data_IF_429476631254
#
_entry.id   IF_429476631254
#
_cell.length_a   1.000
_cell.length_b   1.000
_cell.length_c   1.000
_cell.angle_alpha   90.00
_cell.angle_beta   90.00
_cell.angle_gamma   90.00
#
_symmetry.space_group_name_H-M   'P 1'
#
loop_
_entity.id
_entity.type
_entity.pdbx_description
1 polymer ?
#
# COMPACT_ATOMS: atom_id res chain seq x y z
N UNK A 1 -10.79 -7.25 -8.29
CA UNK A 1 -11.77 -6.63 -7.70
C UNK A 1 -12.33 -7.41 -6.42
N UNK A 2 -11.88 -8.70 -6.42
CA UNK A 2 -12.24 -9.29 -4.83
C UNK A 2 -11.06 -9.52 -3.78
N UNK A 3 -10.05 -9.18 -4.04
CA UNK A 3 -8.66 -9.89 -3.47
C UNK A 3 -8.55 -8.58 -2.14
N UNK A 4 -9.08 -7.34 -2.25
CA UNK A 4 -8.97 -5.99 -2.18
C UNK A 4 -9.94 -5.53 -1.08
N UNK A 5 -10.87 -6.82 -0.34
CA UNK A 5 -11.59 -6.47 0.46
C UNK A 5 -11.68 -7.28 1.88
N UNK A 6 -10.40 -8.21 1.64
CA UNK A 6 -9.97 -8.86 3.32
C UNK A 6 -8.76 -8.14 3.48
N UNK A 7 -7.85 -7.05 3.18
CA UNK A 7 -7.04 -6.24 3.34
C UNK A 7 -7.40 -5.42 3.06
N UNK A 8 -7.65 -4.12 3.60
CA UNK A 8 -8.11 -2.91 3.20
C UNK A 8 -6.96 -1.67 2.94
N UNK A 9 -7.07 -2.03 1.73
CA UNK A 9 -6.03 -1.07 0.78
C UNK A 9 -6.76 0.16 0.57
N UNK A 10 -7.14 1.07 1.56
CA UNK A 10 -7.40 2.40 1.14
C UNK A 10 -6.43 3.45 0.35
N UNK A 11 -6.49 3.85 -0.86
CA UNK A 11 -5.65 4.70 -1.27
C UNK A 11 -6.58 5.71 -0.92
N UNK A 12 -6.21 6.51 0.12
CA UNK A 12 -6.41 7.68 0.46
C UNK A 12 -5.65 8.76 -0.92
N UNK A 13 -6.01 8.61 -1.86
CA UNK A 13 -5.55 9.31 -2.75
C UNK A 13 -6.40 10.54 -3.36
N UNK A 14 -6.61 11.41 -2.43
CA UNK A 14 -7.42 12.76 -3.18
C UNK A 14 -6.44 13.14 -4.90
N UNK A 15 -7.02 13.38 -5.72
CA UNK A 15 -6.83 14.34 -6.74
C UNK A 15 -6.67 15.62 -6.12
N UNK A 16 -5.68 16.76 -6.28
CA UNK A 16 -5.93 18.02 -6.27
C UNK A 16 -5.69 18.72 -7.60
N UNK A 17 -6.65 19.67 -7.87
CA UNK A 17 -6.30 20.28 -9.17
C UNK A 17 -5.16 20.89 -9.66
N UNK A 18 -4.00 20.81 -8.79
CA UNK A 18 -2.75 21.33 -9.00
C UNK A 18 -1.65 20.29 -8.87
N UNK A 19 -2.24 18.74 -8.99
CA UNK A 19 -1.28 17.55 -9.93
C UNK A 19 -0.55 17.59 -11.13
N UNK A 20 -0.70 18.67 -11.79
CA UNK A 20 -0.34 18.40 -13.12
C UNK A 20 1.60 18.45 -13.26
N UNK A 21 1.89 19.30 -11.94
CA UNK A 21 3.54 20.10 -12.78
C UNK A 21 3.65 19.48 -10.81
N UNK A 22 3.39 19.82 -9.67
CA UNK A 22 4.28 19.75 -7.98
C UNK A 22 3.94 18.35 -7.76
N UNK A 23 5.06 18.62 -6.95
CA UNK A 23 5.13 16.88 -6.21
C UNK A 23 3.43 17.32 -5.07
N UNK A 24 3.00 16.31 -4.67
CA UNK A 24 1.56 16.21 -4.09
C UNK A 24 1.99 15.11 -2.67
N UNK A 25 1.66 14.86 -1.74
CA UNK A 25 1.94 14.75 -0.43
C UNK A 25 0.73 13.44 -0.55
N UNK A 26 1.16 12.33 -1.07
CA UNK A 26 0.06 11.20 -1.06
C UNK A 26 0.69 10.32 0.25
N UNK A 27 -1.12 9.70 0.78
CA UNK A 27 -0.97 8.46 1.72
C UNK A 27 -1.55 7.53 1.34
N UNK A 28 -0.88 5.78 1.93
CA UNK A 28 -1.20 4.90 1.84
C UNK A 28 -1.19 3.75 2.99
N UNK A 29 -2.71 3.55 3.12
CA UNK A 29 -2.74 2.87 4.03
C UNK A 29 -3.18 1.48 4.18
N UNK A 30 -2.80 0.63 4.58
CA UNK A 30 -2.68 -0.54 4.82
C UNK A 30 -2.96 -1.66 5.65
N UNK A 31 -4.67 -2.27 5.72
CA UNK A 31 -5.17 -2.75 7.21
C UNK A 31 -5.28 -4.29 7.29
N UNK A 32 -5.04 -4.68 8.18
CA UNK A 32 -5.37 -6.03 8.52
C UNK A 32 -6.81 -6.35 8.78
N UNK A 33 -7.94 -6.75 7.87
CA UNK A 33 -9.17 -6.89 8.25
C UNK A 33 -9.17 -8.57 8.16
N UNK A 34 -8.00 -9.41 8.27
CA UNK A 34 -8.59 -10.85 8.24
C UNK A 34 -9.41 -11.23 8.88
N UNK A 35 -10.25 -12.16 9.27
CA UNK A 35 -10.93 -13.39 10.45
C UNK A 35 -9.48 -14.10 10.74
N UNK A 36 -10.18 -14.69 12.18
CA UNK A 36 -9.55 -15.72 12.74
C UNK A 36 -8.21 -15.74 13.42
N UNK A 37 -7.88 -14.52 13.90
CA UNK A 37 -7.02 -13.44 14.42
C UNK A 37 -5.20 -13.98 13.96
N UNK A 38 -5.80 -14.14 12.46
CA UNK A 38 -4.47 -14.04 10.93
C UNK A 38 -3.80 -13.00 11.40
N UNK A 39 -2.32 -13.16 11.23
CA UNK A 39 -1.28 -12.25 11.52
C UNK A 39 -1.60 -11.64 9.76
N UNK A 40 -1.15 -10.47 9.46
CA UNK A 40 -0.53 -10.32 7.79
C UNK A 40 0.50 -9.53 8.19
N UNK A 41 1.44 -10.24 7.37
CA UNK A 41 2.78 -9.76 7.23
C UNK A 41 2.86 -8.48 5.69
N UNK A 42 3.55 -8.16 5.67
CA UNK A 42 3.53 -6.71 4.58
C UNK A 42 4.86 -6.39 4.78
N UNK A 43 5.28 -6.59 3.44
CA UNK A 43 6.89 -5.68 2.75
C UNK A 43 6.62 -5.18 1.99
N UNK A 44 6.89 -4.14 1.91
CA UNK A 44 6.40 -2.56 1.13
C UNK A 44 7.91 -2.47 0.60
N UNK A 45 7.90 -1.71 -1.23
CA UNK A 45 8.87 -1.15 -1.41
C UNK A 45 8.86 -0.44 -2.65
N UNK A 46 8.95 0.70 -3.13
CA UNK A 46 8.82 1.39 -4.38
C UNK A 46 10.23 1.44 -5.38
N UNK A 47 10.80 1.59 -6.11
CA UNK A 47 12.28 1.94 -6.79
C UNK A 47 13.19 2.76 -6.33
N UNK A 48 13.10 3.27 -4.96
CA UNK A 48 13.97 4.15 -4.31
C UNK A 48 13.67 4.27 -3.06
N UNK A 49 12.94 3.52 -2.68
CA UNK A 49 12.58 3.57 -1.06
C UNK A 49 12.14 2.31 -0.61
N UNK A 50 12.73 1.25 0.34
CA UNK A 50 12.52 0.13 1.24
C UNK A 50 11.89 0.45 2.64
N UNK A 51 10.38 0.15 2.12
CA UNK A 51 9.45 0.42 4.01
C UNK A 51 9.87 -0.64 4.72
N UNK A 52 10.49 -1.78 4.55
CA UNK A 52 10.58 -2.93 5.25
C UNK A 52 9.57 -3.80 5.70
N UNK A 53 9.83 -4.84 6.33
CA UNK A 53 8.60 -5.51 6.61
C UNK A 53 7.82 -5.22 7.44
N UNK A 54 6.44 -4.94 7.97
CA UNK A 54 5.52 -5.27 8.60
C UNK A 54 4.77 -6.29 9.23
N UNK A 55 4.72 -6.55 10.56
CA UNK A 55 3.51 -7.47 10.73
C UNK A 55 2.20 -6.55 11.22
N UNK A 56 1.03 -7.18 11.15
CA UNK A 56 -0.06 -6.54 11.53
C UNK A 56 -0.78 -7.86 12.28
N UNK A 57 -1.35 -7.89 13.54
CA UNK A 57 -2.03 -8.44 13.77
C UNK A 57 -3.68 -7.90 13.91
N UNK A 58 -4.91 -8.41 14.46
CA UNK A 58 -6.41 -8.02 13.43
C UNK A 58 -6.38 -6.71 13.77
N UNK A 59 -6.98 -6.19 12.62
CA UNK A 59 -7.56 -4.69 13.15
C UNK A 59 -6.39 -3.61 12.90
N UNK A 60 -5.38 -4.19 12.85
CA UNK A 60 -3.77 -3.35 12.95
C UNK A 60 -4.33 -2.94 11.40
N UNK A 61 -3.44 -1.67 11.60
CA UNK A 61 -2.98 -0.85 10.28
C UNK A 61 -1.54 -0.31 10.33
N UNK A 62 -1.03 -0.58 8.99
CA UNK A 62 0.43 0.51 8.70
C UNK A 62 0.06 1.55 7.43
N UNK A 63 0.63 2.53 7.59
CA UNK A 63 0.29 3.71 6.69
C UNK A 63 2.16 4.51 6.75
N UNK A 64 2.20 5.08 5.36
CA UNK A 64 3.39 5.57 5.14
C UNK A 64 2.63 7.06 4.20
N UNK A 65 3.85 8.00 4.02
CA UNK A 65 3.09 8.96 3.43
C UNK A 65 4.48 9.76 2.64
N UNK A 66 4.75 9.72 1.58
CA UNK A 66 5.83 9.88 0.32
C UNK A 66 5.22 11.36 -0.46
N UNK A 67 6.50 11.88 -1.67
CA UNK A 67 5.79 12.92 -2.33
C UNK A 67 6.03 11.74 -4.20
N UNK A 68 4.99 12.59 -4.58
CA UNK A 68 5.24 11.97 -5.65
C UNK A 68 6.38 12.82 -6.39
N UNK A 69 6.64 12.18 -7.26
CA UNK A 69 7.74 13.00 -8.28
C UNK A 69 7.48 13.66 -9.25
N UNK A 70 8.19 15.02 -9.83
CA UNK A 70 8.05 15.40 -10.84
C UNK A 70 8.49 14.98 -12.18
N UNK A 71 9.45 14.38 -12.24
CA UNK A 71 10.55 14.03 -13.22
C UNK A 71 10.02 12.18 -13.57
N UNK A 72 9.23 11.00 -12.83
CA UNK A 72 9.28 10.00 -12.78
C UNK A 72 7.83 9.24 -12.44
N UNK A 73 7.63 8.58 -12.50
CA UNK A 73 5.76 7.69 -12.05
C UNK A 73 6.66 7.14 -10.98
N UNK A 74 5.99 7.33 -9.49
CA UNK A 74 6.36 6.29 -8.20
C UNK A 74 5.04 5.00 -8.09
N UNK A 75 5.69 4.30 -8.20
CA UNK A 75 4.73 2.88 -7.98
C UNK A 75 5.47 2.12 -6.44
N UNK A 76 4.59 1.67 -5.76
CA UNK A 76 4.55 1.27 -4.51
C UNK A 76 4.22 -0.54 -4.92
N UNK A 77 4.83 -1.53 -4.35
CA UNK A 77 4.47 -2.21 -4.47
C UNK A 77 4.57 -3.50 -2.89
N UNK A 78 3.64 -4.23 -2.54
CA UNK A 78 3.89 -4.64 -1.47
C UNK A 78 3.51 -6.53 -1.83
N UNK A 79 4.13 -6.82 -0.81
CA UNK A 79 3.88 -8.56 -0.96
C UNK A 79 3.25 -8.56 0.74
N UNK A 80 2.35 -9.69 0.76
CA UNK A 80 1.34 -9.96 1.83
C UNK A 80 1.42 -11.59 2.36
N UNK A 81 1.62 -11.76 3.16
CA UNK A 81 1.93 -13.07 3.53
C UNK A 81 0.68 -13.49 5.18
N UNK A 82 -0.39 -14.52 4.43
CA UNK A 82 -0.88 -14.89 5.94
C UNK A 82 -0.26 -15.48 6.37
N UNK A 83 -0.03 -15.13 7.70
CA UNK A 83 0.97 -16.33 8.97
C UNK A 83 -0.18 -17.35 9.37
N UNK A 84 0.40 -18.51 8.86
CA UNK A 84 -0.68 -19.82 9.03
C UNK A 84 -1.27 -20.47 7.84
N UNK A 85 -1.57 -19.68 6.66
CA UNK A 85 -1.98 -20.33 5.50
C UNK A 85 -0.85 -19.86 4.15
N UNK A 86 0.03 -19.57 4.33
CA UNK A 86 1.07 -19.84 3.60
C UNK A 86 1.09 -19.28 2.56
N UNK A 87 0.22 -18.41 1.88
CA UNK A 87 0.30 -17.69 0.62
C UNK A 87 0.95 -16.48 0.52
N UNK A 88 1.60 -16.56 -0.27
CA UNK A 88 2.60 -15.18 -0.50
C UNK A 88 1.93 -14.04 -1.63
N UNK A 89 1.76 -13.12 -1.80
CA UNK A 89 0.41 -12.52 -2.94
C UNK A 89 1.13 -11.25 -2.72
N UNK A 90 1.27 -11.11 -4.27
CA UNK A 90 1.77 -9.03 -4.42
C UNK A 90 0.87 -8.31 -4.77
N UNK A 91 0.60 -6.87 -4.61
CA UNK A 91 -0.09 -6.09 -5.37
C UNK A 91 0.93 -4.54 -5.16
N UNK A 92 0.54 -3.99 -6.62
CA UNK A 92 0.78 -2.73 -6.46
C UNK A 92 -0.36 -1.78 -5.95
N UNK A 93 0.41 -1.46 -4.54
CA UNK A 93 -0.63 -0.60 -3.58
C UNK A 93 -1.06 1.09 -3.88
N UNK A 94 0.24 1.25 -4.77
CA UNK A 94 0.06 2.62 -5.37
C UNK A 94 0.90 2.45 -6.82
N UNK A 95 0.21 2.90 -7.57
CA UNK A 95 0.48 3.52 -9.06
C UNK A 95 0.34 4.89 -9.32
N UNK A 96 1.42 5.34 -9.79
CA UNK A 96 1.36 6.80 -9.66
C UNK A 96 0.16 7.34 -11.32
N UNK A 97 0.29 6.32 -12.51
CA UNK A 97 -0.45 6.85 -13.41
C UNK A 97 -2.01 5.81 -13.37
N UNK A 98 -2.22 5.15 -12.37
CA UNK A 98 -3.42 4.50 -12.01
C UNK A 98 -4.27 5.75 -10.67
N UNK A 99 -3.30 6.53 -10.36
CA UNK A 99 -3.68 7.00 -8.82
C UNK A 99 -3.62 8.72 -8.69
N UNK A 100 -3.21 8.74 -10.07
CA UNK A 100 -3.00 10.22 -10.24
C UNK A 100 -4.09 11.06 -9.74
#
# INVERSE_FOLDING_TARGET
MFLACIVIMNDVVKADSRDGIFPTKKMVMIGNALGGNVQLKAHCKSRDDDLGVRVLGPGQEFHFKFWTSMLFTTVFYCSFEWLGSGGLHWYDVYDDNRDF
#
